data_IF_301247314128
#
_entry.id   IF_301247314128
#
_cell.length_a   1.000
_cell.length_b   1.000
_cell.length_c   1.000
_cell.angle_alpha   90.00
_cell.angle_beta   90.00
_cell.angle_gamma   90.00
#
_symmetry.space_group_name_H-M   'P 1'
#
loop_
_entity.id
_entity.type
_entity.pdbx_description
1 polymer ?
#
# COMPACT_ATOMS: atom_id res chain seq x y z
N UNK A 1 -5.78 -18.81 -11.27
CA UNK A 1 -4.86 -18.00 -11.56
C UNK A 1 -3.33 -18.04 -11.22
N UNK A 2 -2.67 -16.93 -11.72
CA UNK A 2 -0.92 -17.58 -11.87
C UNK A 2 -0.34 -17.51 -10.91
N UNK A 3 0.54 -17.65 -10.65
CA UNK A 3 1.60 -17.63 -9.68
C UNK A 3 2.12 -16.11 -9.12
N UNK A 4 1.75 -15.39 -8.09
CA UNK A 4 2.49 -14.28 -7.53
C UNK A 4 3.89 -14.32 -8.34
N UNK A 5 4.38 -12.63 -8.28
CA UNK A 5 5.88 -12.30 -8.95
C UNK A 5 6.44 -11.67 -8.28
N UNK A 6 5.84 -11.24 -6.80
CA UNK A 6 6.05 -10.43 -5.72
C UNK A 6 6.52 -11.29 -4.56
N UNK A 7 7.70 -11.90 -3.64
CA UNK A 7 7.34 -12.48 -2.58
C UNK A 7 7.55 -11.44 -1.43
N UNK A 8 6.73 -12.35 -0.16
CA UNK A 8 6.34 -11.33 0.83
C UNK A 8 7.59 -11.42 1.53
N UNK A 9 8.88 -10.78 1.37
CA UNK A 9 9.79 -11.21 1.91
C UNK A 9 10.31 -10.72 3.62
N UNK A 10 8.69 -9.74 4.40
CA UNK A 10 8.87 -9.79 5.47
C UNK A 10 7.78 -10.49 6.18
N UNK A 11 7.26 -11.42 5.61
CA UNK A 11 5.85 -11.71 5.96
C UNK A 11 4.75 -11.08 6.15
N UNK A 12 4.53 -10.35 6.02
CA UNK A 12 3.50 -8.85 5.95
C UNK A 12 1.88 -9.21 5.83
N UNK A 13 1.23 -8.73 6.70
CA UNK A 13 -0.25 -8.83 6.87
C UNK A 13 -0.85 -7.09 6.61
N UNK A 14 -1.63 -7.19 6.01
CA UNK A 14 -2.37 -6.17 6.72
C UNK A 14 -2.18 -5.64 7.72
N UNK A 15 -2.60 -5.99 8.86
CA UNK A 15 -2.40 -5.81 10.14
C UNK A 15 -0.86 -5.51 10.67
N UNK A 16 0.12 -6.23 9.87
CA UNK A 16 1.11 -5.05 10.36
C UNK A 16 1.78 -4.39 9.64
N UNK A 17 1.31 -3.66 8.55
CA UNK A 17 1.45 -2.80 7.73
C UNK A 17 0.88 -1.89 8.17
N UNK A 18 -0.58 -1.56 8.91
CA UNK A 18 -1.00 -0.82 9.91
C UNK A 18 -0.16 -0.77 10.94
N UNK A 19 1.10 -1.12 11.51
CA UNK A 19 1.43 -0.76 12.68
C UNK A 19 3.33 -0.42 12.23
N UNK A 20 3.22 -0.13 10.78
CA UNK A 20 4.83 0.29 10.29
C UNK A 20 4.65 1.79 10.68
N UNK A 21 5.97 2.06 11.24
CA UNK A 21 6.27 3.92 11.32
C UNK A 21 7.30 4.11 10.32
N UNK A 22 7.34 5.56 10.46
CA UNK A 22 8.41 5.96 9.79
C UNK A 22 9.89 5.49 10.09
N UNK A 23 10.91 5.55 9.42
CA UNK A 23 12.39 4.88 9.86
C UNK A 23 13.12 6.82 9.41
N UNK A 24 13.06 6.89 8.24
CA UNK A 24 13.55 8.01 7.77
C UNK A 24 12.71 9.26 7.46
N UNK A 25 12.51 10.21 7.88
CA UNK A 25 11.80 11.32 7.84
C UNK A 25 12.07 11.80 6.76
N UNK A 26 13.69 12.04 6.02
CA UNK A 26 14.41 12.68 5.42
C UNK A 26 14.53 12.41 3.81
N UNK A 27 13.21 11.17 3.43
CA UNK A 27 13.68 10.28 2.48
C UNK A 27 11.58 10.56 1.98
N UNK A 28 11.37 11.18 3.00
CA UNK A 28 9.37 11.10 2.64
C UNK A 28 9.42 12.45 1.76
N UNK A 29 10.05 12.72 0.28
CA UNK A 29 9.85 13.75 -0.58
C UNK A 29 9.67 13.16 -2.10
N UNK A 30 9.43 14.13 -2.44
CA UNK A 30 9.53 13.85 -4.31
C UNK A 30 10.89 13.56 -4.69
N UNK A 31 10.75 12.45 -5.87
CA UNK A 31 9.46 12.40 -6.70
C UNK A 31 9.02 11.10 -6.24
N UNK A 32 9.24 10.39 -5.51
CA UNK A 32 8.87 8.85 -4.53
C UNK A 32 7.40 9.20 -4.03
N UNK A 33 6.91 10.35 -3.68
CA UNK A 33 5.96 10.89 -2.51
C UNK A 33 5.40 12.20 -3.30
N UNK A 34 4.22 12.56 -3.65
CA UNK A 34 3.72 13.81 -3.87
C UNK A 34 2.78 14.18 -2.70
N UNK A 35 2.65 15.67 -2.55
CA UNK A 35 2.58 16.20 -1.06
C UNK A 35 0.57 16.26 -1.54
N UNK A 36 0.37 15.95 -0.91
CA UNK A 36 -1.00 16.10 -0.51
C UNK A 36 -0.68 17.25 0.71
N UNK A 37 -1.75 18.32 0.12
CA UNK A 37 -2.10 19.39 1.44
C UNK A 37 -3.24 20.03 2.04
N UNK A 38 -4.32 18.71 1.24
CA UNK A 38 -5.66 18.65 1.87
C UNK A 38 -5.40 17.88 3.17
N UNK A 39 -5.05 16.87 3.16
CA UNK A 39 -5.40 15.71 4.26
C UNK A 39 -3.85 16.19 5.36
N UNK A 40 -2.70 16.93 4.48
CA UNK A 40 -1.41 17.21 5.41
C UNK A 40 -0.59 15.81 5.46
N UNK A 41 -0.67 15.33 3.99
CA UNK A 41 0.29 13.70 3.93
C UNK A 41 1.23 14.02 2.68
N UNK A 42 2.42 13.29 2.97
CA UNK A 42 3.10 12.19 1.70
C UNK A 42 2.55 11.20 1.43
N UNK A 43 2.37 11.01 0.09
CA UNK A 43 1.39 10.25 -0.49
C UNK A 43 2.02 9.87 -1.69
N UNK A 44 1.94 8.04 -1.85
CA UNK A 44 2.26 7.20 -3.20
C UNK A 44 1.09 6.83 -3.42
N UNK A 45 0.47 6.99 -4.78
CA UNK A 45 -0.95 5.92 -5.49
C UNK A 45 -0.27 5.45 -6.88
N UNK A 46 -1.08 4.14 -7.31
CA UNK A 46 -0.45 3.98 -8.55
C UNK A 46 -1.92 3.22 -8.64
N UNK A 47 -2.07 3.31 -9.86
CA UNK A 47 -2.91 2.87 -10.84
C UNK A 47 -2.77 1.36 -11.27
N UNK A 48 -3.60 0.11 -10.83
CA UNK A 48 -3.69 -0.98 -11.43
C UNK A 48 -4.58 -1.51 -13.00
N UNK A 49 -4.39 -1.48 -13.68
CA UNK A 49 -5.02 -1.84 -14.84
C UNK A 49 -4.84 -1.20 -16.25
N UNK A 50 -5.19 -1.47 -17.30
CA UNK A 50 -5.15 -0.94 -18.35
C UNK A 50 -5.69 0.05 -18.79
N UNK A 51 -5.17 0.84 -19.97
CA UNK A 51 -6.19 2.04 -20.49
C UNK A 51 -7.63 1.87 -20.34
N UNK A 52 -8.12 0.59 -20.86
CA UNK A 52 -9.25 0.73 -21.17
C UNK A 52 -10.46 0.10 -19.50
N UNK A 53 -9.25 -0.43 -18.81
CA UNK A 53 -10.07 -0.31 -17.59
C UNK A 53 -10.18 0.70 -16.93
N UNK A 54 -9.14 1.66 -16.78
CA UNK A 54 -9.27 2.94 -16.27
C UNK A 54 -10.37 4.19 -17.08
N UNK A 55 -10.21 3.53 -18.34
CA UNK A 55 -11.44 4.66 -19.27
C UNK A 55 -12.71 4.10 -18.51
N UNK A 56 -13.16 2.95 -18.51
CA UNK A 56 -14.59 2.39 -17.52
C UNK A 56 -14.44 2.09 -16.00
N UNK A 57 -13.50 2.54 -15.29
CA UNK A 57 -13.36 2.78 -13.78
C UNK A 57 -13.59 1.46 -13.51
N UNK A 58 -13.08 0.42 -14.14
CA UNK A 58 -12.74 -0.88 -13.75
C UNK A 58 -11.37 -1.30 -12.90
N UNK A 59 -10.49 -0.28 -13.00
CA UNK A 59 -9.07 -0.19 -12.23
C UNK A 59 -9.47 -0.24 -10.95
N UNK A 60 -8.47 -1.10 -10.17
CA UNK A 60 -8.04 -1.06 -8.74
C UNK A 60 -6.66 0.09 -9.01
N UNK A 61 -6.70 0.39 -7.34
CA UNK A 61 -5.71 0.97 -7.52
C UNK A 61 -5.42 0.92 -5.88
N UNK A 62 -4.25 1.17 -5.38
CA UNK A 62 -3.52 1.73 -4.14
C UNK A 62 -3.23 3.02 -3.86
N UNK A 63 -2.74 3.26 -2.22
CA UNK A 63 -2.93 4.40 -1.46
C UNK A 63 -2.18 4.21 -0.84
N UNK A 64 -0.82 4.99 -0.56
CA UNK A 64 0.04 5.06 0.66
C UNK A 64 0.30 6.25 1.29
N UNK A 65 -0.11 6.52 2.87
CA UNK A 65 -0.59 8.04 3.07
C UNK A 65 0.43 8.12 4.33
N UNK A 66 1.44 8.82 4.27
CA UNK A 66 2.31 9.05 5.43
C UNK A 66 1.60 10.64 5.97
N UNK A 67 1.11 10.58 7.23
CA UNK A 67 0.89 12.00 7.75
C UNK A 67 1.60 12.95 7.87
N UNK A 68 1.75 14.38 8.02
CA UNK A 68 2.70 14.72 9.23
C UNK A 68 2.28 14.72 10.52
N UNK A 69 0.82 14.64 11.62
CA UNK A 69 0.87 14.34 12.14
C UNK A 69 -0.28 12.96 12.70
N UNK A 70 -0.22 11.70 13.83
CA UNK A 70 -0.99 10.86 13.37
C UNK A 70 -2.32 11.19 13.48
N UNK A 71 -2.97 9.93 12.24
CA UNK A 71 -4.38 9.91 12.06
C UNK A 71 -5.12 8.63 12.39
N UNK A 72 -5.98 8.70 13.38
CA UNK A 72 -6.31 7.51 14.54
C UNK A 72 -4.93 7.04 14.71
N UNK A 73 -4.12 7.53 15.85
CA UNK A 73 -3.25 7.20 16.31
C UNK A 73 -1.91 6.51 15.41
N UNK A 74 -1.78 6.72 14.19
CA UNK A 74 -0.80 6.56 13.08
C UNK A 74 -0.53 7.31 12.35
N UNK A 75 0.69 7.26 11.76
CA UNK A 75 0.96 8.33 10.12
C UNK A 75 0.67 7.61 9.58
N UNK A 76 1.13 6.21 9.29
CA UNK A 76 1.08 5.60 8.18
C UNK A 76 -0.17 5.06 7.78
N UNK A 77 -0.75 4.93 6.55
CA UNK A 77 -1.98 4.46 6.74
C UNK A 77 -2.16 4.04 4.85
N UNK A 78 -2.67 2.51 4.59
CA UNK A 78 -2.60 1.92 3.30
C UNK A 78 -4.04 2.11 3.09
N UNK A 79 -4.57 2.15 1.75
CA UNK A 79 -5.74 1.66 0.87
C UNK A 79 -5.52 1.23 -0.39
N UNK A 80 -6.50 -0.16 -0.20
CA UNK A 80 -6.37 -0.18 -1.80
C UNK A 80 -8.29 -0.21 -2.06
N UNK A 81 -8.30 -0.04 -3.60
CA UNK A 81 -9.63 0.04 -4.10
C UNK A 81 -10.11 -0.53 -5.53
N UNK A 82 -10.96 -1.01 -5.69
CA UNK A 82 -11.09 -1.14 -6.73
C UNK A 82 -12.73 -0.88 -7.25
N UNK A 83 -13.01 -1.12 -8.65
CA UNK A 83 -14.19 -0.15 -9.58
C UNK A 83 -13.40 1.10 -9.40
N UNK A 84 -12.61 1.70 -10.10
CA UNK A 84 -11.97 2.92 -10.45
C UNK A 84 -11.84 3.70 -8.55
N UNK A 85 -11.87 3.18 -7.91
CA UNK A 85 -11.84 3.96 -6.80
C UNK A 85 -13.33 3.67 -6.07
N UNK A 86 -14.12 3.32 -6.64
CA UNK A 86 -15.71 2.96 -6.09
C UNK A 86 -15.86 2.38 -5.07
N UNK A 87 -15.08 1.29 -5.04
CA UNK A 87 -15.20 0.37 -3.73
C UNK A 87 -13.99 -0.07 -3.02
N UNK A 88 -13.92 -0.73 -1.63
CA UNK A 88 -12.60 -0.84 -1.12
C UNK A 88 -12.39 -2.32 -1.00
N UNK A 89 -11.12 -2.66 -1.75
CA UNK A 89 -10.69 -3.84 -1.85
C UNK A 89 -10.00 -4.07 -0.65
N UNK A 90 -10.59 -5.25 0.38
CA UNK A 90 -10.22 -5.59 2.15
C UNK A 90 -9.49 -6.77 1.49
N UNK A 91 -8.59 -7.34 2.53
CA UNK A 91 -7.72 -8.65 2.24
C UNK A 91 -6.90 -8.90 3.98
N UNK A 92 -6.39 -9.17 4.40
CA UNK A 92 -5.65 -9.56 5.78
C UNK A 92 -4.50 -10.14 5.53
N UNK A 93 -4.26 -11.77 4.51
CA UNK A 93 -3.10 -11.96 4.30
C UNK A 93 -3.21 -11.83 2.72
N UNK A 94 -1.45 -11.50 2.22
CA UNK A 94 -1.14 -11.71 1.04
C UNK A 94 -1.32 -13.00 -0.06
N UNK A 95 -1.75 -13.28 -0.86
CA UNK A 95 -2.40 -14.07 -1.89
C UNK A 95 -3.25 -15.11 -1.18
N UNK A 96 -4.17 -14.50 -0.28
CA UNK A 96 -5.02 -16.01 0.14
C UNK A 96 -5.88 -16.23 -1.52
N UNK A 97 -5.88 -17.15 -2.02
CA UNK A 97 -7.04 -17.45 -3.06
C UNK A 97 -8.60 -16.68 -3.05
N UNK A 98 -9.20 -16.65 -1.65
CA UNK A 98 -10.43 -16.54 -1.47
C UNK A 98 -10.33 -14.65 -1.53
N UNK A 99 -9.48 -14.30 -1.37
CA UNK A 99 -9.50 -12.55 -1.74
C UNK A 99 -9.02 -12.13 -2.59
N UNK A 100 -8.86 -12.91 -3.68
CA UNK A 100 -8.30 -12.44 -5.40
C UNK A 100 -9.76 -13.46 -5.97
N UNK A 101 -10.61 -12.82 -6.71
CA UNK A 101 -11.66 -13.22 -7.92
C UNK A 101 -10.69 -12.97 -9.04
N UNK A 102 -9.94 -11.98 -9.28
CA UNK A 102 -9.74 -11.96 -11.00
C UNK A 102 -7.94 -11.30 -10.78
N UNK A 103 -7.37 -10.81 -12.36
CA UNK A 103 -6.24 -10.98 -12.37
C UNK A 103 -5.62 -9.39 -11.60
N UNK A 104 -6.45 -8.41 -11.97
CA UNK A 104 -6.41 -7.07 -10.95
C UNK A 104 -6.23 -7.46 -9.37
N UNK A 105 -7.12 -8.00 -8.69
CA UNK A 105 -6.46 -8.14 -7.47
C UNK A 105 -5.30 -8.73 -6.85
N UNK A 106 -5.01 -9.58 -7.76
CA UNK A 106 -3.81 -10.25 -8.12
C UNK A 106 -2.74 -9.18 -8.01
N UNK A 107 -2.87 -8.45 -9.11
CA UNK A 107 -2.17 -7.43 -9.39
C UNK A 107 -1.81 -6.32 -7.99
N UNK A 108 -2.96 -5.98 -7.77
CA UNK A 108 -3.17 -5.01 -6.52
C UNK A 108 -2.38 -5.69 -5.09
N UNK A 109 -2.16 -6.94 -5.06
CA UNK A 109 -1.65 -6.93 -3.80
C UNK A 109 -0.24 -7.33 -4.06
N UNK A 110 0.24 -7.64 -5.56
CA UNK A 110 1.53 -7.12 -5.89
C UNK A 110 2.41 -5.93 -5.83
N UNK A 111 1.53 -5.42 -5.99
CA UNK A 111 2.26 -3.44 -6.33
C UNK A 111 1.88 -3.22 -4.88
N UNK A 112 1.00 -3.19 -3.82
CA UNK A 112 1.11 -3.33 -2.85
C UNK A 112 2.11 -3.77 -1.76
N UNK A 113 2.12 -4.84 -2.21
CA UNK A 113 3.24 -5.55 -1.80
C UNK A 113 4.97 -4.89 -1.99
N UNK A 114 4.88 -5.01 -3.39
CA UNK A 114 6.39 -4.20 -3.80
C UNK A 114 6.44 -3.09 -2.99
N UNK A 115 5.74 -2.20 -3.36
CA UNK A 115 5.70 -0.95 -2.48
C UNK A 115 5.83 -0.98 -1.02
N UNK A 116 5.45 -1.75 -0.08
CA UNK A 116 5.70 -1.37 0.83
C UNK A 116 7.42 -2.16 0.80
N UNK A 117 7.70 -3.30 0.88
CA UNK A 117 9.08 -3.81 0.56
C UNK A 117 10.28 -3.09 0.25
N UNK A 118 9.70 -2.20 -0.82
CA UNK A 118 10.86 -0.88 -1.22
C UNK A 118 10.85 -0.04 0.05
N UNK A 119 9.86 0.51 0.66
CA UNK A 119 9.37 1.43 1.51
C UNK A 119 10.50 0.75 2.97
N UNK A 120 10.57 -0.52 2.85
CA UNK A 120 10.90 -0.87 4.15
C UNK A 120 12.49 -1.22 3.95
N UNK A 121 13.12 -2.00 2.62
CA UNK A 121 14.40 -2.02 2.33
C UNK A 121 14.97 -0.86 2.22
N UNK A 122 14.48 0.35 1.59
CA UNK A 122 14.93 1.87 2.25
C UNK A 122 15.14 2.57 3.52
N UNK A 123 14.75 1.66 4.22
CA UNK A 123 14.53 2.35 5.94
C UNK A 123 13.68 3.53 6.01
N UNK A 124 12.77 4.12 4.88
CA UNK A 124 11.53 4.72 5.05
C UNK A 124 10.43 4.33 6.20
N UNK A 125 10.21 3.06 5.42
CA UNK A 125 9.26 2.43 6.93
C UNK A 125 9.87 1.51 7.75
N UNK A 126 9.50 1.56 9.14
CA UNK A 126 10.25 0.24 9.83
C UNK A 126 9.19 -0.64 10.72
N UNK A 127 9.53 -1.90 10.31
CA UNK A 127 8.49 -2.85 11.42
C UNK A 127 8.67 -2.79 12.82
N UNK A 128 7.71 -2.70 13.81
CA UNK A 128 7.98 -2.57 15.14
C UNK A 128 8.55 -4.03 15.52
N UNK A 129 9.14 -4.23 15.98
CA UNK A 129 9.50 -5.73 16.94
C UNK A 129 9.26 -5.20 17.92
N UNK A 130 8.48 -5.92 18.70
CA UNK A 130 7.52 -6.14 19.75
C UNK A 130 8.56 -5.78 21.02
N UNK A 131 9.82 -5.63 20.92
CA UNK A 131 10.85 -5.27 22.02
C UNK A 131 11.21 -3.58 21.94
N UNK A 132 10.70 -3.34 22.94
CA UNK A 132 11.11 -1.73 23.62
C UNK A 132 9.68 -0.60 24.35
N UNK A 133 9.23 -1.26 25.11
CA UNK A 133 9.00 -0.57 26.44
C UNK A 133 9.10 -1.14 27.61
#
# INVERSE_FOLDING_TARGET
>A
MRKPKVENKYNLTMKKINKLRVGDESKIKEPLFWRNNVINAWCISKLIGTDQDVKYGANNDIWIGIYDKPYYNRRVHTRCDCFGGMCTYKFDKFYQEKDIENELDLKTQEELLRTINMLIDEGILVIQDGRNS
#
